data_IF_889807373051
#
_entry.id   IF_889807373051
#
_cell.length_a   1.000
_cell.length_b   1.000
_cell.length_c   1.000
_cell.angle_alpha   90.00
_cell.angle_beta   90.00
_cell.angle_gamma   90.00
#
_symmetry.space_group_name_H-M   'P 1'
#
loop_
_entity.id
_entity.type
_entity.pdbx_description
1 polymer ?
#
# COMPACT_ATOMS: atom_id res chain seq x y z
N UNK A 1 4.99 1.01 -10.45
CA UNK A 1 3.40 0.67 -10.53
C UNK A 1 2.87 1.78 -9.02
N UNK A 2 1.22 1.86 -9.73
CA UNK A 2 0.76 2.33 -8.37
C UNK A 2 -0.74 1.58 -8.07
N UNK A 3 -0.58 0.90 -6.79
CA UNK A 3 -1.76 0.42 -6.32
C UNK A 3 -2.69 1.32 -5.42
N UNK A 4 -4.10 1.27 -6.14
CA UNK A 4 -5.03 2.23 -5.39
C UNK A 4 -5.59 1.22 -4.49
N UNK A 5 -6.09 1.54 -3.15
CA UNK A 5 -6.96 0.75 -2.49
C UNK A 5 -8.45 0.85 -2.90
N UNK A 6 -8.94 -0.16 -3.22
CA UNK A 6 -10.59 -0.36 -4.51
C UNK A 6 -10.55 -0.66 -5.95
N UNK A 7 -8.89 -0.78 -5.94
CA UNK A 7 -8.56 -1.21 -7.74
C UNK A 7 -9.21 -2.41 -8.11
N UNK A 8 -9.98 -3.04 -8.61
CA UNK A 8 -10.32 -4.17 -9.57
C UNK A 8 -9.10 -5.22 -8.95
N UNK A 9 -9.05 -6.51 -8.73
CA UNK A 9 -8.30 -7.25 -8.84
C UNK A 9 -9.08 -8.41 -9.81
N UNK A 10 -7.93 -8.96 -11.23
CA UNK A 10 -8.48 -9.91 -11.69
C UNK A 10 -7.66 -11.21 -11.89
N UNK A 11 -7.50 -12.33 -12.26
CA UNK A 11 -6.68 -13.11 -12.62
C UNK A 11 -7.58 -14.31 -13.57
N UNK A 12 -6.70 -14.46 -14.89
CA UNK A 12 -6.98 -15.65 -15.56
C UNK A 12 -8.46 -14.58 -16.23
N UNK A 13 -8.75 -13.60 -16.48
CA UNK A 13 -9.42 -13.15 -16.82
C UNK A 13 -11.07 -12.99 -16.26
N UNK A 14 -10.77 -13.44 -14.91
CA UNK A 14 -12.12 -13.36 -14.11
C UNK A 14 -11.76 -12.30 -12.60
N UNK A 15 -12.98 -11.28 -12.26
CA UNK A 15 -12.54 -10.71 -11.35
C UNK A 15 -12.50 -11.45 -10.01
N UNK A 16 -11.37 -11.27 -9.32
CA UNK A 16 -11.96 -11.91 -7.49
C UNK A 16 -12.26 -11.03 -6.45
N UNK A 17 -12.62 -9.24 -6.78
CA UNK A 17 -12.41 -8.46 -5.65
C UNK A 17 -12.08 -7.11 -6.06
N UNK A 18 -11.62 -6.73 -5.12
CA UNK A 18 -10.89 -4.98 -4.96
C UNK A 18 -9.44 -5.18 -3.81
N UNK A 19 -8.45 -4.82 -4.15
CA UNK A 19 -7.38 -4.25 -3.82
C UNK A 19 -7.82 -3.51 -2.40
N UNK A 20 -7.72 -4.33 -1.24
CA UNK A 20 -8.05 -3.80 0.18
C UNK A 20 -6.31 -3.18 1.23
N UNK A 21 -5.21 -3.40 0.93
CA UNK A 21 -4.26 -3.20 1.40
C UNK A 21 -2.85 -3.57 0.82
N UNK A 22 -1.89 -3.60 1.41
CA UNK A 22 -0.57 -4.11 1.12
C UNK A 22 0.37 -4.45 2.13
N UNK A 23 1.18 -5.38 2.89
CA UNK A 23 1.77 -5.85 3.35
C UNK A 23 3.16 -5.50 2.94
N UNK A 24 3.95 -4.44 4.42
CA UNK A 24 5.04 -2.95 3.52
C UNK A 24 5.78 -3.79 4.81
N UNK A 25 7.21 -4.43 4.76
CA UNK A 25 8.30 -4.80 5.59
C UNK A 25 8.53 -3.74 6.08
N UNK A 26 8.64 -3.52 7.30
CA UNK A 26 8.95 -2.30 8.13
C UNK A 26 10.49 -1.73 8.14
N UNK A 27 11.32 -2.84 7.84
CA UNK A 27 12.49 -2.40 7.68
C UNK A 27 13.23 -1.62 6.13
N UNK A 28 12.95 -2.63 5.58
CA UNK A 28 13.56 -2.12 3.78
C UNK A 28 12.62 -1.28 2.95
N UNK A 29 11.02 -1.12 3.48
CA UNK A 29 10.07 -0.45 3.12
C UNK A 29 9.61 -0.91 1.65
N UNK A 30 9.91 -2.26 1.71
CA UNK A 30 9.14 -2.66 0.69
C UNK A 30 7.62 -3.70 0.67
N UNK A 31 6.70 -3.36 -0.46
CA UNK A 31 6.06 -4.07 -0.29
C UNK A 31 6.21 -5.72 -0.59
N UNK A 32 5.88 -6.21 0.04
CA UNK A 32 5.82 -7.63 0.00
C UNK A 32 4.54 -8.40 -0.51
N UNK A 33 3.46 -7.89 -0.21
CA UNK A 33 2.36 -8.75 -0.55
C UNK A 33 1.09 -7.76 -0.65
N UNK A 34 0.16 -7.93 -1.98
CA UNK A 34 -1.17 -7.35 -2.07
C UNK A 34 -2.30 -8.25 -1.09
N UNK A 35 -2.94 -7.08 -0.41
CA UNK A 35 -4.13 -8.01 0.46
C UNK A 35 -5.37 -7.53 -0.44
N UNK A 36 -6.39 -8.48 -0.78
CA UNK A 36 -7.89 -8.27 -1.18
C UNK A 36 -8.60 -9.22 -1.42
N UNK A 37 -10.07 -8.58 -1.30
CA UNK A 37 -11.37 -8.91 -1.11
C UNK A 37 -12.06 -8.75 -1.85
N UNK A 38 -13.54 -9.65 -1.78
CA UNK A 38 -14.50 -9.36 -2.57
C UNK A 38 -15.31 -8.02 -2.56
N UNK A 39 -14.65 -7.18 -1.27
CA UNK A 39 -15.71 -5.96 -1.16
C UNK A 39 -14.44 -4.85 -1.07
N UNK A 40 -13.21 -5.15 -0.81
CA UNK A 40 -11.94 -4.36 -0.75
C UNK A 40 -11.82 -3.70 0.36
N UNK A 41 -12.34 -4.54 1.43
CA UNK A 41 -12.06 -3.92 3.18
C UNK A 41 -10.90 -5.21 3.60
N UNK A 42 -10.76 -4.60 4.96
CA UNK A 42 -9.68 -5.74 5.50
C UNK A 42 -11.04 -6.42 6.10
N UNK A 43 -10.54 -8.10 6.52
CA UNK A 43 -11.65 -8.87 7.29
C UNK A 43 -11.13 -10.57 6.98
N UNK A 44 -11.60 -11.95 7.57
CA UNK A 44 -11.46 -12.68 7.59
C UNK A 44 -11.55 -13.70 6.02
N UNK A 45 -12.14 -13.00 5.16
CA UNK A 45 -12.04 -13.10 3.91
C UNK A 45 -11.17 -12.60 2.79
N UNK A 46 -9.77 -11.88 3.25
CA UNK A 46 -8.71 -11.11 2.95
C UNK A 46 -8.02 -12.38 2.07
N UNK A 47 -7.73 -12.34 1.08
CA UNK A 47 -6.25 -12.93 0.24
C UNK A 47 -5.15 -12.32 0.19
N UNK A 48 -4.03 -12.84 0.20
CA UNK A 48 -3.04 -12.59 0.02
C UNK A 48 -1.99 -12.78 -1.16
N UNK A 49 -1.18 -12.25 -1.89
CA UNK A 49 -0.61 -12.34 -3.26
C UNK A 49 0.47 -11.57 -2.93
N UNK A 50 1.50 -12.35 -3.69
CA UNK A 50 3.09 -11.87 -3.46
C UNK A 50 3.24 -10.73 -4.27
N UNK A 51 3.62 -9.61 -4.22
CA UNK A 51 4.13 -8.55 -4.82
C UNK A 51 4.37 -8.89 -6.48
N UNK A 52 5.21 -10.10 -6.28
CA UNK A 52 5.75 -10.18 -7.55
C UNK A 52 5.18 -10.71 -8.95
N UNK A 53 3.89 -11.37 -8.44
CA UNK A 53 2.41 -12.03 -9.00
C UNK A 53 1.66 -10.81 -10.03
N UNK A 54 2.04 -9.59 -9.32
CA UNK A 54 0.94 -8.68 -9.24
C UNK A 54 1.62 -7.85 -10.66
N UNK A 55 0.70 -7.39 -11.48
CA UNK A 55 0.51 -6.12 -12.52
C UNK A 55 -0.05 -5.38 -12.56
N UNK A 56 -0.16 -4.32 -13.15
CA UNK A 56 -1.39 -3.26 -13.20
C UNK A 56 -1.39 -3.07 -14.65
N UNK A 57 -2.50 -3.21 -15.45
CA UNK A 57 -3.09 -2.89 -16.22
C UNK A 57 -4.40 -1.66 -16.66
N UNK A 58 -4.01 -0.81 -17.20
CA UNK A 58 -5.19 0.56 -16.79
C UNK A 58 -5.65 0.33 -15.86
N UNK A 59 -4.76 0.22 -14.80
CA UNK A 59 -5.68 0.29 -13.63
C UNK A 59 -6.11 -0.51 -12.34
N UNK A 60 -6.43 -1.81 -13.36
CA UNK A 60 -6.95 -3.08 -12.98
C UNK A 60 -5.44 -3.73 -12.60
N UNK A 61 -5.32 -4.24 -11.45
CA UNK A 61 -4.64 -5.45 -10.62
C UNK A 61 -4.85 -6.73 -11.24
N UNK A 62 -3.70 -6.98 -11.93
CA UNK A 62 -3.86 -8.94 -12.55
C UNK A 62 -2.71 -9.28 -11.97
N UNK A 63 -3.60 -10.75 -10.79
CA UNK A 63 -2.58 -11.46 -10.69
C UNK A 63 -2.32 -12.68 -11.72
N UNK A 64 -0.94 -12.94 -12.29
CA UNK A 64 -0.44 -14.26 -12.50
C UNK A 64 -0.23 -15.21 -11.60
N UNK A 65 1.38 -16.29 -12.43
CA UNK A 65 1.17 -17.15 -11.36
C UNK A 65 2.63 -16.64 -10.92
N UNK A 66 2.96 -16.62 -9.64
CA UNK A 66 3.88 -16.21 -8.74
C UNK A 66 4.69 -17.82 -9.05
N UNK A 67 5.89 -17.51 -8.88
CA UNK A 67 7.38 -18.33 -8.55
C UNK A 67 6.84 -18.36 -6.95
N UNK A 68 7.50 -19.64 -7.42
CA UNK A 68 7.90 -20.68 -5.87
C UNK A 68 7.92 -19.26 -4.95
N UNK A 69 7.20 -19.15 -3.19
CA UNK A 69 7.72 -18.48 -2.41
C UNK A 69 8.77 -18.51 -2.08
N UNK A 70 9.87 -17.23 -2.44
CA UNK A 70 11.21 -16.73 -2.33
C UNK A 70 10.97 -16.96 -0.51
N UNK A 71 11.95 -17.90 -0.24
CA UNK A 71 12.08 -18.07 1.72
C UNK A 71 11.44 -16.57 2.05
N UNK A 72 10.41 -16.47 2.86
CA UNK A 72 10.08 -15.22 3.81
C UNK A 72 11.29 -15.67 5.03
N UNK A 73 12.00 -13.90 4.45
CA UNK A 73 13.00 -13.65 5.34
C UNK A 73 12.29 -13.10 6.93
N UNK A 74 12.69 -13.88 7.91
CA UNK A 74 12.05 -14.06 9.26
C UNK A 74 12.02 -12.96 9.77
N UNK A 75 11.80 -11.35 9.13
CA UNK A 75 11.92 -10.45 9.02
C UNK A 75 10.62 -9.58 9.87
N UNK A 76 10.81 -8.99 10.99
CA UNK A 76 9.52 -7.69 11.25
C UNK A 76 8.25 -8.08 10.73
N UNK A 77 7.49 -7.96 11.86
CA UNK A 77 6.04 -7.68 11.81
C UNK A 77 5.84 -6.80 11.09
N UNK A 78 4.54 -7.32 9.85
CA UNK A 78 4.74 -6.55 8.96
C UNK A 78 3.21 -5.36 8.79
N UNK A 79 4.05 -4.22 8.39
CA UNK A 79 3.34 -2.86 9.09
C UNK A 79 1.89 -2.82 7.39
N UNK A 80 1.18 -2.86 7.66
CA UNK A 80 -0.54 -3.06 6.93
C UNK A 80 -1.08 -2.25 6.79
N UNK A 81 -0.96 -1.70 5.27
CA UNK A 81 -1.48 -0.56 4.70
C UNK A 81 -2.76 -0.27 3.91
N UNK A 82 -3.85 0.29 4.31
CA UNK A 82 -5.30 0.34 3.65
C UNK A 82 -5.83 1.73 4.27
N UNK A 83 -7.16 1.44 3.80
CA UNK A 83 -7.82 2.75 3.59
C UNK A 83 -8.16 3.06 5.06
N UNK A 84 -8.24 1.91 6.26
CA UNK A 84 -8.21 2.55 7.43
C UNK A 84 -7.37 3.60 7.78
N UNK A 85 -6.00 3.39 7.58
CA UNK A 85 -4.86 4.16 7.35
C UNK A 85 -5.02 5.57 7.56
N UNK A 86 -4.32 6.14 8.56
CA UNK A 86 -4.66 7.64 8.59
C UNK A 86 -3.75 8.51 8.30
N UNK A 87 -3.58 9.40 7.14
CA UNK A 87 -2.39 10.06 6.93
C UNK A 87 -2.41 11.31 8.28
N UNK A 88 -1.61 11.43 8.53
CA UNK A 88 -1.28 12.50 9.62
C UNK A 88 0.07 13.66 9.76
N UNK A 89 -0.44 14.71 9.63
CA UNK A 89 1.06 15.66 8.75
C UNK A 89 0.59 16.79 10.05
N UNK A 90 1.66 16.92 10.48
CA UNK A 90 2.06 18.33 11.49
C UNK A 90 1.18 17.99 12.76
N UNK A 91 0.94 16.55 13.11
CA UNK A 91 0.00 15.63 14.25
C UNK A 91 -1.47 16.41 13.83
N UNK A 92 -1.72 16.69 12.62
CA UNK A 92 -3.22 17.28 12.09
C UNK A 92 -3.88 15.63 11.18
N UNK A 93 -5.03 15.18 11.71
CA UNK A 93 -5.30 14.27 10.42
C UNK A 93 -5.76 15.02 8.96
N UNK A 94 -4.95 14.52 8.40
CA UNK A 94 -4.83 15.34 6.56
C UNK A 94 -5.86 14.01 5.16
N UNK A 95 -6.12 13.07 6.48
CA UNK A 95 -6.99 11.95 5.45
C UNK A 95 -6.61 10.52 5.54
N UNK A 96 -7.00 10.07 4.71
CA UNK A 96 -6.52 8.48 4.68
C UNK A 96 -5.60 7.85 3.36
N UNK A 97 -4.62 7.13 4.07
CA UNK A 97 -4.27 6.01 2.76
C UNK A 97 -5.62 5.57 1.47
N UNK A 98 -5.13 6.29 0.50
CA UNK A 98 -5.78 6.29 -0.87
C UNK A 98 -4.85 4.57 -1.45
N UNK A 99 -3.93 4.91 -1.73
CA UNK A 99 -3.07 3.85 -2.10
C UNK A 99 -1.48 4.02 -1.75
N UNK A 100 -0.64 3.26 -2.48
CA UNK A 100 0.61 3.29 -2.76
C UNK A 100 1.57 3.57 -4.26
N UNK A 101 2.40 3.68 -4.21
CA UNK A 101 3.06 4.31 -5.58
C UNK A 101 4.45 3.53 -5.19
N UNK A 102 5.06 2.08 -5.70
CA UNK A 102 5.70 1.14 -5.55
C UNK A 102 6.85 1.27 -6.65
N UNK A 103 7.79 1.40 -6.53
CA UNK A 103 9.38 1.24 -7.28
C UNK A 103 9.60 -0.28 -7.86
N UNK A 104 11.24 0.24 -7.98
CA UNK A 104 11.60 -1.33 -8.26
C UNK A 104 11.53 -2.25 -7.22
N UNK A 105 11.64 -3.65 -7.70
CA UNK A 105 11.99 -4.20 -6.35
C UNK A 105 10.67 -4.59 -5.42
N UNK A 106 9.51 -3.89 -5.43
CA UNK A 106 8.79 -3.50 -4.37
C UNK A 106 8.93 -2.26 -3.09
N UNK A 107 10.14 -1.48 -3.71
CA UNK A 107 10.06 -0.33 -2.65
C UNK A 107 8.97 0.35 -2.61
N UNK A 108 8.94 0.82 -1.63
CA UNK A 108 7.91 2.22 -1.67
C UNK A 108 8.17 3.91 -2.40
N UNK A 109 8.07 4.09 -3.03
CA UNK A 109 8.13 5.53 -3.33
C UNK A 109 7.28 6.39 -3.21
N UNK A 110 6.07 6.14 -2.96
CA UNK A 110 5.55 7.17 -2.18
C UNK A 110 3.75 6.71 -1.95
N UNK A 111 3.59 6.88 -0.60
CA UNK A 111 2.22 7.00 0.15
C UNK A 111 0.86 8.19 -1.08
N UNK A 112 0.00 7.31 -1.38
CA UNK A 112 -1.19 8.04 -1.77
C UNK A 112 -2.31 8.53 -0.88
N UNK A 113 -2.54 9.98 -0.32
CA UNK A 113 -3.31 9.98 0.60
C UNK A 113 -4.59 10.31 -0.27
N UNK A 114 -6.08 10.63 0.48
CA UNK A 114 -7.29 11.23 -0.05
C UNK A 114 -7.53 11.93 1.41
N UNK A 115 -8.33 12.63 1.58
CA UNK A 115 -8.99 13.19 2.24
C UNK A 115 -10.29 13.06 2.63
N UNK A 116 -10.81 12.80 1.28
CA UNK A 116 -12.48 13.12 1.33
C UNK A 116 -12.78 12.27 -0.13
N UNK A 117 -13.89 11.36 -0.48
CA UNK A 117 -13.44 10.88 -1.69
C UNK A 117 -14.26 11.38 -2.51
N UNK A 118 -14.59 13.07 -2.57
CA UNK A 118 -14.56 13.76 -3.72
C UNK A 118 -13.28 14.72 -3.70
N UNK A 119 -12.30 14.72 -2.68
CA UNK A 119 -11.12 15.52 -3.01
C UNK A 119 -10.53 14.86 -4.17
N UNK A 120 -9.01 15.39 -4.37
CA UNK A 120 -8.03 15.11 -5.27
C UNK A 120 -6.90 13.91 -4.25
N UNK A 121 -6.47 13.32 -5.36
CA UNK A 121 -5.13 12.31 -4.33
C UNK A 121 -4.23 13.14 -4.13
N UNK A 122 -3.39 12.80 -3.59
CA UNK A 122 -1.98 13.67 -3.27
C UNK A 122 -1.27 12.64 -3.12
N UNK A 123 0.39 12.75 -3.10
CA UNK A 123 1.50 11.93 -3.00
C UNK A 123 2.32 12.21 -1.79
N UNK A 124 2.29 11.36 -0.69
CA UNK A 124 3.17 11.89 0.06
C UNK A 124 5.07 10.80 -0.40
N UNK A 125 5.61 11.51 -0.69
CA UNK A 125 6.86 10.58 -0.94
C UNK A 125 7.86 9.89 0.03
N UNK A 126 8.65 8.63 -0.20
CA UNK A 126 9.05 7.98 1.10
C UNK A 126 10.25 8.41 1.79
N UNK A 127 10.78 9.40 1.21
CA UNK A 127 11.54 10.29 2.67
C UNK A 127 10.34 11.02 3.29
N UNK A 128 9.55 10.73 3.30
CA UNK A 128 8.46 12.22 4.28
C UNK A 128 7.39 10.83 5.51
N UNK A 129 7.63 9.90 4.70
CA UNK A 129 6.88 8.55 5.55
C UNK A 129 7.10 8.64 6.49
N UNK A 130 6.80 8.43 7.93
CA UNK A 130 7.27 8.37 9.06
C UNK A 130 5.70 6.90 9.33
N UNK A 131 6.25 5.63 9.02
CA UNK A 131 5.44 3.84 9.22
C UNK A 131 5.48 3.60 10.87
N UNK A 132 6.20 4.01 11.52
CA UNK A 132 6.71 3.81 13.09
C UNK A 132 5.43 3.52 13.90
N UNK A 133 3.99 4.08 13.37
CA UNK A 133 2.46 4.08 14.25
C UNK A 133 1.91 3.65 13.48
N UNK A 134 1.39 2.30 14.32
CA UNK A 134 0.11 1.51 13.76
C UNK A 134 -0.81 2.26 13.66
N UNK A 135 -1.29 2.11 11.95
CA UNK A 135 -2.46 3.25 11.67
C UNK A 135 -2.02 4.26 11.78
N UNK A 136 -1.50 4.96 11.68
CA UNK A 136 -0.80 6.40 11.16
C UNK A 136 0.27 6.12 9.98
N UNK A 137 0.61 6.88 9.13
CA UNK A 137 1.28 7.52 8.12
C UNK A 137 1.63 8.78 8.72
N UNK A 138 2.39 9.38 9.36
CA UNK A 138 2.67 10.80 9.87
C UNK A 138 3.82 11.22 8.34
N UNK A 139 3.69 12.65 8.50
CA UNK A 139 4.48 13.15 7.27
C UNK A 139 4.75 14.74 8.27
N UNK A 140 5.35 15.33 7.84
CA UNK A 140 6.14 16.67 8.05
C UNK A 140 7.03 16.78 9.63
N UNK A 141 7.68 15.34 9.78
CA UNK A 141 8.66 15.57 11.24
C UNK A 141 10.19 15.73 11.06
N UNK A 142 10.62 16.07 9.15
CA UNK A 142 11.94 16.05 9.31
C UNK A 142 11.96 17.58 8.64
N UNK A 143 12.24 18.55 9.40
CA UNK A 143 13.21 19.98 9.41
C UNK A 143 14.91 19.07 9.24
N UNK A 144 14.70 18.91 8.28
CA UNK A 144 16.48 19.29 7.42
C UNK A 144 16.87 20.38 7.74
N UNK A 145 17.08 21.18 8.53
CA UNK A 145 17.69 22.12 8.77
C UNK A 145 19.24 22.08 8.29
N UNK A 146 19.29 22.81 6.82
CA UNK A 146 20.12 22.73 6.31
C UNK A 146 21.00 24.21 6.82
N UNK A 147 22.04 23.42 7.11
CA UNK A 147 22.95 24.96 7.79
C UNK A 147 23.98 25.21 6.36
#
# INVERSE_FOLDING_TARGET
MELLFGSHVRSGGRRLGYLAGVEVDGVSRRVTKIVFSQDGKLGSQAHTQSLEAVRVERGTLVLGDAPAPSSASAAAEPILLSRSVRVVRQGKHAGRVAGVVVGELGAIEAAVGRQHWWSGRYRVPAAALDLSHPGEIRTGAVTSRAV
#
